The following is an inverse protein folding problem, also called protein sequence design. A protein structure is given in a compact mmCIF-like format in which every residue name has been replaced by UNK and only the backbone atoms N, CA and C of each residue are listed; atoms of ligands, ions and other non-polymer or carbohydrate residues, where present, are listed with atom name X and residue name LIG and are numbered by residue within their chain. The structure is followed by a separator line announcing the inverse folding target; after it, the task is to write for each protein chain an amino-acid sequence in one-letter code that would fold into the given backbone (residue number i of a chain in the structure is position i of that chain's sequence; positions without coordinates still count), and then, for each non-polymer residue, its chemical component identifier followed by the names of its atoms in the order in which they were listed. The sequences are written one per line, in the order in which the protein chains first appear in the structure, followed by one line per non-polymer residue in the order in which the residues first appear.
data_IF_076119207761
#
_entry.id   IF_076119207761
#
_cell.length_a   1.000
_cell.length_b   1.000
_cell.length_c   1.000
_cell.angle_alpha   90.00
_cell.angle_beta   90.00
_cell.angle_gamma   90.00
#
_symmetry.space_group_name_H-M   'P 1'
#
loop_
_entity.id
_entity.type
_entity.pdbx_description
1 polymer ?
#
# COMPACT_ATOMS: atom_id res chain seq x y z
N UNK A 1 30.95 -7.74 43.69
CA UNK A 1 30.17 -7.12 42.30
C UNK A 1 29.49 -5.97 42.46
N UNK A 2 30.22 -4.93 42.38
CA UNK A 2 29.58 -3.53 42.39
C UNK A 2 28.41 -3.68 41.28
N UNK A 3 26.99 -3.15 41.56
CA UNK A 3 25.81 -2.58 41.08
C UNK A 3 26.43 -0.94 40.59
N UNK A 4 26.82 -0.76 39.25
CA UNK A 4 26.66 0.95 38.91
C UNK A 4 25.74 1.05 38.60
N UNK A 5 25.14 1.94 39.89
CA UNK A 5 23.55 2.48 40.02
C UNK A 5 23.24 3.52 38.59
N UNK A 6 22.48 3.51 38.29
CA UNK A 6 22.19 4.18 37.24
C UNK A 6 22.22 5.54 38.12
N UNK A 7 22.89 6.66 37.31
CA UNK A 7 22.87 7.88 38.26
C UNK A 7 21.86 8.48 37.46
N UNK A 8 20.85 9.00 38.22
CA UNK A 8 19.22 9.83 38.03
C UNK A 8 20.39 11.34 38.19
N UNK A 9 19.67 11.87 37.14
CA UNK A 9 20.08 13.67 36.85
C UNK A 9 18.93 13.82 36.55
N UNK A 10 18.54 15.13 37.25
CA UNK A 10 17.13 15.72 37.79
C UNK A 10 17.46 16.79 36.06
N UNK A 11 18.20 16.90 35.86
CA UNK A 11 18.60 17.85 34.41
C UNK A 11 18.32 17.28 33.65
N UNK A 12 18.62 15.98 33.56
CA UNK A 12 18.65 15.13 32.00
C UNK A 12 16.85 14.74 32.25
N UNK A 13 15.95 14.70 33.33
CA UNK A 13 14.77 14.48 33.22
C UNK A 13 13.93 15.94 32.93
N UNK A 14 14.53 17.00 32.93
CA UNK A 14 13.94 18.31 32.81
C UNK A 14 14.20 18.68 31.41
N UNK A 15 15.21 18.04 30.39
CA UNK A 15 15.88 18.07 29.34
C UNK A 15 15.35 17.10 28.74
N UNK A 16 14.64 16.00 29.31
CA UNK A 16 14.38 15.09 28.17
C UNK A 16 14.75 13.86 27.55
N UNK A 17 16.36 14.01 27.93
CA UNK A 17 17.66 13.45 27.33
C UNK A 17 17.76 11.78 28.00
N UNK A 18 16.30 11.25 27.57
CA UNK A 18 16.09 9.58 28.13
C UNK A 18 17.19 8.58 27.12
N UNK A 19 17.48 8.99 26.18
CA UNK A 19 18.10 8.86 24.92
C UNK A 19 19.82 8.75 24.55
N UNK A 20 20.60 8.35 26.13
CA UNK A 20 21.94 8.52 26.30
C UNK A 20 22.21 9.35 25.66
N UNK A 21 21.97 11.01 26.33
CA UNK A 21 22.21 12.43 25.84
C UNK A 21 21.60 13.00 24.43
N UNK A 22 20.73 13.05 23.94
CA UNK A 22 19.54 13.38 23.17
C UNK A 22 18.53 13.52 23.33
N UNK A 23 17.99 14.54 23.23
CA UNK A 23 16.65 14.94 23.51
C UNK A 23 15.50 14.30 23.01
N UNK A 24 14.77 13.93 23.50
CA UNK A 24 13.52 13.06 22.52
C UNK A 24 12.86 14.00 21.73
N UNK A 25 13.20 15.07 21.03
CA UNK A 25 12.78 15.45 19.91
C UNK A 25 13.87 15.56 18.57
N UNK A 26 15.20 14.98 19.07
CA UNK A 26 16.07 15.43 17.76
C UNK A 26 15.73 13.79 17.85
N UNK A 27 15.72 12.62 18.69
CA UNK A 27 15.36 11.43 18.10
C UNK A 27 14.16 11.49 17.16
N UNK A 28 13.08 11.84 17.48
CA UNK A 28 11.97 11.78 16.43
C UNK A 28 12.70 12.38 15.24
N UNK A 29 13.33 13.82 14.93
CA UNK A 29 13.86 13.73 13.80
C UNK A 29 14.83 12.96 13.36
N UNK A 30 15.33 12.41 13.85
CA UNK A 30 16.51 11.69 13.28
C UNK A 30 15.95 10.66 12.97
N UNK A 31 14.71 9.45 13.43
CA UNK A 31 13.58 8.55 13.10
C UNK A 31 12.47 9.12 12.16
N UNK A 32 12.33 10.26 12.01
CA UNK A 32 11.47 10.61 10.67
C UNK A 32 12.40 11.10 9.50
N UNK A 33 13.96 11.40 9.87
CA UNK A 33 14.74 11.44 8.52
C UNK A 33 15.00 9.91 7.77
N UNK A 34 15.29 9.27 8.92
CA UNK A 34 15.52 7.77 8.34
C UNK A 34 14.25 7.38 7.45
N UNK A 35 12.89 7.43 7.80
CA UNK A 35 11.91 7.03 6.77
C UNK A 35 11.52 7.68 5.88
N UNK A 36 12.56 9.17 5.68
CA UNK A 36 12.31 9.50 4.22
C UNK A 36 13.46 9.73 3.17
N UNK A 37 14.49 9.93 4.38
CA UNK A 37 15.98 9.83 2.85
C UNK A 37 16.40 8.31 2.50
N UNK A 38 16.94 8.07 1.67
CA UNK A 38 17.77 6.77 0.90
C UNK A 38 18.73 6.33 2.03
N UNK A 39 19.34 6.69 2.81
CA UNK A 39 19.99 6.17 4.09
C UNK A 39 20.26 6.40 5.12
N UNK A 40 20.73 5.94 6.14
CA UNK A 40 21.23 6.54 7.26
C UNK A 40 22.18 7.31 7.46
N UNK A 41 23.29 7.21 6.53
CA UNK A 41 24.45 8.04 6.57
C UNK A 41 23.52 9.76 5.40
N UNK A 42 23.06 9.10 4.87
CA UNK A 42 21.92 10.62 4.42
C UNK A 42 21.41 11.78 5.67
N UNK A 43 20.64 10.64 6.86
CA UNK A 43 19.82 10.94 7.58
C UNK A 43 21.10 12.06 8.84
N UNK A 44 22.34 11.35 8.78
CA UNK A 44 23.25 11.93 9.01
C UNK A 44 23.81 12.85 8.71
N UNK A 45 24.03 12.99 7.52
CA UNK A 45 24.08 14.30 6.85
C UNK A 45 23.56 15.31 6.50
N UNK A 46 22.06 15.00 6.34
CA UNK A 46 21.20 16.14 6.59
C UNK A 46 21.17 16.55 8.45
N UNK A 47 21.18 15.99 9.54
CA UNK A 47 21.00 16.22 10.88
C UNK A 47 22.60 17.67 10.93
N UNK A 48 23.75 16.73 10.25
CA UNK A 48 24.67 17.44 10.69
C UNK A 48 24.50 18.68 9.83
N UNK A 49 24.30 18.82 8.38
CA UNK A 49 24.19 19.89 7.66
C UNK A 49 23.18 20.94 8.17
N UNK A 50 22.05 20.47 8.50
CA UNK A 50 20.61 21.52 8.74
C UNK A 50 20.79 21.73 10.45
N UNK A 51 20.55 20.60 10.82
CA UNK A 51 20.50 20.95 12.29
C UNK A 51 21.88 21.06 13.21
N UNK A 52 23.23 21.33 12.61
CA UNK A 52 24.61 21.18 13.28
C UNK A 52 24.74 19.76 14.59
N UNK A 53 24.16 18.89 14.22
CA UNK A 53 24.29 18.35 14.96
C UNK A 53 24.77 16.77 14.27
N UNK A 54 25.83 16.44 15.55
CA UNK A 54 27.18 14.98 15.09
C UNK A 54 26.38 14.19 15.57
N UNK A 55 25.54 13.51 14.83
CA UNK A 55 24.98 11.70 15.02
C UNK A 55 24.77 11.14 14.21
N UNK A 56 25.80 10.12 14.76
CA UNK A 56 26.69 8.82 13.00
C UNK A 56 25.26 7.65 13.04
N UNK A 57 25.60 7.51 11.76
CA UNK A 57 24.78 6.76 10.91
C UNK A 57 24.29 5.60 11.90
N UNK A 58 25.07 5.13 12.59
CA UNK A 58 24.74 3.89 13.37
C UNK A 58 23.97 4.56 14.73
N UNK A 59 24.20 5.21 15.06
CA UNK A 59 23.98 5.75 16.06
C UNK A 59 22.12 5.85 15.51
N UNK A 60 21.84 6.77 14.68
CA UNK A 60 21.03 6.82 13.75
C UNK A 60 19.99 5.43 13.63
N UNK A 61 20.18 4.45 12.97
CA UNK A 61 20.13 3.16 12.84
C UNK A 61 19.32 2.55 14.38
N UNK A 62 20.05 2.59 15.37
CA UNK A 62 20.04 2.12 16.86
C UNK A 62 19.14 2.89 17.26
N UNK A 63 18.62 4.50 16.55
CA UNK A 63 17.12 4.93 16.80
C UNK A 63 16.24 4.02 16.69
N UNK A 64 16.28 3.81 15.57
CA UNK A 64 14.95 3.07 14.25
C UNK A 64 14.86 2.29 14.72
N UNK A 65 15.85 1.20 14.92
CA UNK A 65 15.82 -0.21 16.25
C UNK A 65 14.85 0.07 16.95
N UNK A 66 15.32 0.89 18.41
CA UNK A 66 13.94 1.17 19.23
C UNK A 66 12.84 1.92 18.77
N UNK A 67 12.72 2.51 18.02
CA UNK A 67 11.08 3.24 18.22
C UNK A 67 10.53 2.86 16.52
N UNK A 68 11.03 1.96 15.87
CA UNK A 68 10.46 1.22 15.03
C UNK A 68 9.70 0.17 15.31
N UNK A 69 10.71 -0.47 16.29
CA UNK A 69 9.88 -1.18 17.42
C UNK A 69 8.90 -0.93 18.01
N UNK A 70 8.71 0.30 18.23
CA UNK A 70 7.58 0.83 19.65
C UNK A 70 6.61 1.16 18.20
N UNK A 71 6.44 1.56 17.41
CA UNK A 71 6.02 1.49 15.99
C UNK A 71 4.99 0.26 15.18
N UNK A 72 6.04 -0.93 15.65
CA UNK A 72 5.65 -2.04 15.14
C UNK A 72 4.66 -3.08 16.10
N UNK A 73 4.83 -2.46 17.58
CA UNK A 73 3.89 -2.94 18.90
C UNK A 73 2.62 -1.76 18.44
N UNK A 74 2.36 -0.64 18.72
CA UNK A 74 1.27 -0.43 18.62
C UNK A 74 -0.06 -0.05 17.38
N UNK A 75 1.15 -1.01 15.86
CA UNK A 75 0.17 -1.76 15.00
C UNK A 75 -0.14 -3.08 15.49
N UNK A 76 0.22 -3.75 16.55
CA UNK A 76 -0.50 -5.22 17.15
C UNK A 76 -1.21 -4.79 17.73
N UNK A 77 -0.86 -3.67 18.73
CA UNK A 77 -2.39 -3.79 20.08
C UNK A 77 -3.38 -2.66 19.27
N UNK A 78 -3.17 -2.23 17.93
CA UNK A 78 -4.18 -1.78 16.96
C UNK A 78 -5.26 -2.39 16.59
N UNK A 79 -4.46 -3.63 16.40
CA UNK A 79 -5.23 -4.77 15.40
C UNK A 79 -5.92 -5.84 16.36
N UNK A 80 -5.54 -5.71 17.68
CA UNK A 80 -5.90 -6.51 18.62
C UNK A 80 -7.41 -5.67 19.33
N UNK A 81 -7.19 -4.32 19.06
CA UNK A 81 -8.14 -4.09 19.56
C UNK A 81 -9.35 -3.33 18.74
N UNK A 82 -9.39 -3.68 16.94
CA UNK A 82 -9.85 -3.83 15.98
C UNK A 82 -10.85 -4.91 16.05
N UNK A 83 -12.43 -4.83 15.57
CA UNK A 83 -12.84 -5.51 15.87
C UNK A 83 -13.14 -6.92 14.49
N UNK A 84 -13.03 -7.46 15.07
CA UNK A 84 -12.67 -9.17 13.85
C UNK A 84 -12.95 -9.35 12.62
N UNK A 85 -14.41 -8.28 12.26
CA UNK A 85 -14.85 -8.55 10.84
C UNK A 85 -15.90 -7.48 10.38
N UNK A 86 -16.47 -7.09 9.94
CA UNK A 86 -17.00 -6.00 9.43
C UNK A 86 -18.44 -6.21 10.04
N UNK A 87 -19.08 -5.78 10.86
CA UNK A 87 -20.35 -6.28 11.20
C UNK A 87 -21.53 -4.80 10.78
N UNK A 88 -21.71 -5.17 9.76
CA UNK A 88 -22.53 -3.85 9.00
C UNK A 88 -24.10 -4.09 9.18
N UNK A 89 -24.48 -5.17 9.67
CA UNK A 89 -25.67 -5.53 10.14
C UNK A 89 -26.22 -5.25 11.59
N UNK A 90 -24.99 -4.39 12.43
CA UNK A 90 -25.55 -3.87 13.64
C UNK A 90 -24.88 -2.39 13.88
N UNK A 91 -25.06 -1.98 12.33
CA UNK A 91 -25.25 -0.31 12.42
C UNK A 91 -26.43 -0.02 13.04
N UNK A 92 -26.55 0.43 14.41
CA UNK A 92 -27.66 0.63 14.65
C UNK A 92 -28.07 2.05 13.49
N UNK A 93 -29.86 2.06 13.52
CA UNK A 93 -30.20 2.93 12.57
C UNK A 93 -30.50 4.34 13.38
N UNK A 94 -29.30 4.69 14.01
CA UNK A 94 -29.36 5.66 15.19
C UNK A 94 -27.81 6.68 14.45
N UNK A 95 -26.59 5.98 14.22
CA UNK A 95 -25.82 6.59 13.49
C UNK A 95 -26.19 7.24 11.94
N UNK A 96 -25.87 8.18 11.79
CA UNK A 96 -26.09 8.81 10.48
C UNK A 96 -25.18 8.53 9.52
N UNK A 97 -25.77 7.23 8.52
CA UNK A 97 -24.59 7.06 7.80
C UNK A 97 -23.90 8.08 7.61
N UNK A 98 -22.36 8.44 6.72
CA UNK A 98 -21.57 9.76 6.72
C UNK A 98 -21.78 9.70 4.91
N UNK A 99 -22.42 9.92 4.74
CA UNK A 99 -22.45 10.63 2.94
C UNK A 99 -21.14 10.45 2.53
N UNK A 100 -20.30 9.76 1.98
CA UNK A 100 -19.08 9.64 1.32
C UNK A 100 -18.66 8.54 0.55
N UNK A 101 -18.22 8.04 0.17
CA UNK A 101 -17.16 7.46 -0.65
C UNK A 101 -15.89 7.19 0.20
N UNK A 102 -15.88 5.72 -0.08
CA UNK A 102 -13.84 5.20 0.73
C UNK A 102 -13.63 4.61 -0.42
N UNK A 103 -12.44 4.09 -0.51
CA UNK A 103 -11.72 3.11 -1.39
C UNK A 103 -10.48 3.23 -0.39
N UNK A 104 -10.11 1.27 -0.93
CA UNK A 104 -8.57 1.08 -0.59
C UNK A 104 -8.02 0.48 -1.91
N UNK A 105 -6.85 0.55 -2.16
CA UNK A 105 -6.21 -0.06 -3.17
C UNK A 105 -4.88 -0.59 -2.15
N UNK A 106 -4.57 -2.34 -3.21
CA UNK A 106 -3.35 -2.89 -2.41
C UNK A 106 -2.51 -3.62 -3.81
N UNK A 107 -1.08 -3.45 -3.38
CA UNK A 107 -0.38 -4.20 -4.32
C UNK A 107 0.70 -4.87 -3.31
N UNK A 108 1.37 -5.33 -4.21
CA UNK A 108 2.80 -6.11 -4.07
C UNK A 108 4.28 -5.23 -4.42
N UNK A 109 4.92 -5.35 -3.89
CA UNK A 109 6.70 -5.25 -3.69
C UNK A 109 7.56 -5.99 -3.16
N UNK A 110 8.55 -5.44 -4.20
CA UNK A 110 9.48 -6.61 -4.27
C UNK A 110 11.01 -5.96 -3.05
N UNK A 111 11.43 -6.68 -2.23
CA UNK A 111 12.73 -6.10 -1.47
C UNK A 111 13.55 -7.30 -1.06
N UNK A 112 15.47 -7.39 -1.08
CA UNK A 112 16.28 -8.01 -0.80
C UNK A 112 16.15 -8.08 0.87
N UNK A 113 16.03 -9.39 1.33
CA UNK A 113 16.36 -9.64 2.60
C UNK A 113 17.96 -10.21 2.49
N UNK A 114 19.02 -9.91 3.66
CA UNK A 114 19.96 -10.74 3.74
C UNK A 114 19.58 -12.36 4.45
N UNK A 115 20.31 -13.10 3.69
CA UNK A 115 20.11 -14.49 3.53
C UNK A 115 19.01 -15.38 3.53
N UNK A 116 17.79 -14.45 2.83
CA UNK A 116 16.63 -15.08 2.48
C UNK A 116 16.10 -14.95 1.40
N UNK A 117 17.30 -13.85 0.40
CA UNK A 117 16.70 -13.55 -0.94
C UNK A 117 15.96 -12.18 -1.49
N UNK A 118 15.08 -12.06 -2.25
CA UNK A 118 14.17 -11.53 -2.65
C UNK A 118 12.21 -11.72 -1.86
N UNK A 119 11.89 -10.85 -1.10
CA UNK A 119 10.94 -11.10 -0.48
C UNK A 119 9.45 -9.91 -0.95
N UNK A 120 8.42 -10.81 -0.80
CA UNK A 120 7.61 -9.70 -1.18
C UNK A 120 6.68 -9.17 0.32
N UNK A 121 6.97 -7.64 0.19
CA UNK A 121 5.79 -6.90 1.16
C UNK A 121 4.88 -6.31 0.50
N UNK A 122 4.06 -6.35 1.20
CA UNK A 122 2.30 -5.53 0.87
C UNK A 122 2.79 -4.50 1.33
N UNK A 123 1.93 -4.13 -0.05
CA UNK A 123 1.28 -2.23 0.62
C UNK A 123 -0.21 -2.11 0.40
N UNK A 124 -1.07 -1.44 1.05
CA UNK A 124 -2.16 -1.14 0.98
C UNK A 124 -2.41 0.41 1.55
N UNK A 125 -3.52 1.06 0.53
CA UNK A 125 -4.12 2.01 1.00
C UNK A 125 -5.49 2.32 1.19
N UNK A 126 -5.73 3.19 2.41
CA UNK A 126 -6.93 3.43 2.67
C UNK A 126 -7.44 5.13 2.40
N UNK A 127 -8.43 5.12 1.58
CA UNK A 127 -8.69 7.00 1.21
C UNK A 127 -10.05 7.18 1.01
N UNK A 128 -10.48 8.36 1.11
CA UNK A 128 -11.73 9.07 0.31
C UNK A 128 -11.66 8.85 -1.37
N UNK A 129 -13.36 9.06 -1.65
CA UNK A 129 -13.22 8.74 -3.00
C UNK A 129 -14.19 10.15 -3.09
N UNK A 130 -13.66 11.49 -3.83
CA UNK A 130 -14.40 13.04 -4.10
C UNK A 130 -14.40 12.65 -5.48
N UNK A 131 -15.06 13.39 -5.41
CA UNK A 131 -15.20 13.70 -7.47
C UNK A 131 -14.55 14.66 -7.97
N UNK A 132 -14.20 14.76 -8.90
CA UNK A 132 -12.98 15.70 -9.01
C UNK A 132 -13.55 15.89 -11.07
N UNK A 133 -13.95 17.05 -11.72
CA UNK A 133 -13.56 17.23 -12.85
C UNK A 133 -12.53 17.54 -13.31
N UNK A 134 -12.37 16.62 -14.23
CA UNK A 134 -11.16 15.90 -15.29
C UNK A 134 -11.26 16.52 -17.11
N UNK A 135 -10.61 16.56 -17.43
CA UNK A 135 -10.41 17.23 -18.86
C UNK A 135 -10.24 16.28 -19.49
N UNK A 136 -11.66 15.13 -20.26
CA UNK A 136 -11.62 14.70 -21.19
C UNK A 136 -10.41 14.95 -22.93
N UNK A 137 -9.80 14.36 -23.15
CA UNK A 137 -8.76 15.30 -24.53
C UNK A 137 -9.33 14.19 -25.79
N UNK A 138 -10.72 13.12 -25.42
CA UNK A 138 -10.90 12.49 -26.48
C UNK A 138 -12.27 12.74 -26.78
N UNK A 139 -13.02 12.99 -25.77
CA UNK A 139 -13.98 13.67 -26.06
C UNK A 139 -14.68 14.99 -25.83
N UNK A 140 -12.89 15.78 -25.96
CA UNK A 140 -13.25 17.36 -25.01
C UNK A 140 -14.28 17.90 -24.25
N UNK A 141 -14.89 17.06 -23.31
CA UNK A 141 -15.75 17.25 -22.30
C UNK A 141 -15.09 17.51 -20.77
N UNK A 142 -15.76 17.84 -20.21
CA UNK A 142 -15.35 18.01 -18.97
C UNK A 142 -16.41 16.91 -17.94
N UNK A 143 -15.37 15.63 -17.83
CA UNK A 143 -16.36 14.09 -17.11
C UNK A 143 -15.85 14.56 -15.33
N UNK A 144 -17.18 14.15 -14.94
CA UNK A 144 -16.63 13.53 -13.23
C UNK A 144 -16.04 12.80 -12.99
N UNK A 145 -15.01 12.48 -12.34
CA UNK A 145 -14.29 11.16 -12.42
C UNK A 145 -13.84 11.10 -10.24
N UNK A 146 -13.72 10.32 -10.30
CA UNK A 146 -13.64 9.48 -8.42
C UNK A 146 -11.97 10.11 -8.37
N UNK A 147 -11.91 10.60 -7.32
CA UNK A 147 -10.38 11.11 -6.98
C UNK A 147 -10.12 10.84 -5.44
N UNK A 148 -8.89 10.11 -5.77
CA UNK A 148 -8.11 9.85 -3.80
C UNK A 148 -7.78 10.68 -3.72
N UNK A 149 -8.32 10.82 -2.33
CA UNK A 149 -7.77 12.29 -1.00
C UNK A 149 -7.25 11.82 0.13
N UNK A 150 -6.93 12.38 0.88
CA UNK A 150 -6.53 11.82 2.58
C UNK A 150 -6.07 10.43 2.64
N UNK A 151 -5.00 10.31 1.73
CA UNK A 151 -4.73 8.47 1.59
C UNK A 151 -3.74 8.40 2.79
N UNK A 152 -3.95 7.59 3.32
CA UNK A 152 -3.09 6.55 4.57
C UNK A 152 -2.69 5.15 3.99
N UNK A 153 -1.53 5.16 4.51
CA UNK A 153 -0.68 3.76 4.03
C UNK A 153 -0.84 2.68 5.14
N UNK A 154 -0.59 1.19 5.09
CA UNK A 154 0.09 0.53 5.67
C UNK A 154 0.91 -0.22 4.27
N UNK A 155 2.00 -1.19 5.04
CA UNK A 155 3.07 -1.99 4.69
C UNK A 155 3.11 -3.26 5.80
N UNK A 156 3.42 -4.31 4.99
CA UNK A 156 4.20 -5.26 5.84
C UNK A 156 4.70 -6.42 5.33
N UNK A 157 6.06 -6.89 5.43
CA UNK A 157 6.60 -8.05 4.93
C UNK A 157 6.34 -9.56 5.67
N UNK A 158 5.80 -9.78 4.81
CA UNK A 158 4.97 -11.33 4.78
C UNK A 158 3.88 -11.79 4.05
N UNK A 159 2.86 -12.53 5.06
CA UNK A 159 1.83 -13.32 4.30
C UNK A 159 0.67 -12.37 4.47
N UNK A 160 -0.07 -12.47 3.31
CA UNK A 160 -1.49 -11.66 3.66
C UNK A 160 -2.43 -11.98 4.50
N UNK A 161 -2.69 -12.49 5.08
CA UNK A 161 -3.36 -12.54 6.59
C UNK A 161 -3.07 -11.61 7.60
N UNK A 162 -1.78 -11.66 8.06
CA UNK A 162 -1.33 -10.08 9.09
C UNK A 162 -1.75 -8.88 8.17
N UNK A 163 -1.38 -8.76 6.49
CA UNK A 163 -1.89 -7.53 6.14
C UNK A 163 -2.91 -7.72 6.67
N UNK A 164 -3.73 -8.14 5.79
CA UNK A 164 -5.57 -7.78 5.89
C UNK A 164 -5.74 -7.49 6.93
N UNK A 165 -5.76 -8.03 8.10
CA UNK A 165 -6.26 -7.39 9.60
C UNK A 165 -5.62 -5.86 9.88
N UNK A 166 -4.09 -5.66 9.32
CA UNK A 166 -3.59 -3.99 9.56
C UNK A 166 -4.23 -3.36 8.61
N UNK A 167 -4.74 -4.18 7.09
CA UNK A 167 -5.23 -2.86 6.36
C UNK A 167 -7.06 -2.88 6.65
N UNK A 168 -7.45 -3.83 7.16
CA UNK A 168 -8.62 -3.66 7.96
C UNK A 168 -8.40 -2.68 9.30
N UNK A 169 -7.73 -2.61 9.97
CA UNK A 169 -7.59 -2.03 11.26
C UNK A 169 -7.57 -0.53 10.82
N UNK A 170 -6.09 -0.14 9.57
CA UNK A 170 -6.68 1.18 9.41
C UNK A 170 -7.94 2.24 8.76
N UNK A 171 -8.73 0.65 7.84
CA UNK A 171 -9.81 1.15 7.15
C UNK A 171 -10.78 1.66 8.30
N UNK A 172 -11.20 0.52 9.39
CA UNK A 172 -11.53 0.82 10.76
C UNK A 172 -11.91 2.06 11.42
N UNK A 173 -10.76 2.38 11.67
CA UNK A 173 -10.48 3.51 12.47
C UNK A 173 -10.21 4.72 11.41
N UNK A 174 -10.35 4.85 10.12
CA UNK A 174 -11.08 5.88 9.36
C UNK A 174 -12.70 6.21 9.06
N UNK A 175 -13.38 4.72 10.12
CA UNK A 175 -14.80 5.19 9.46
C UNK A 175 -15.42 4.17 8.47
N UNK A 176 -14.70 3.09 7.77
CA UNK A 176 -15.15 2.41 6.63
C UNK A 176 -16.34 1.58 7.12
N UNK A 177 -16.74 1.53 8.19
CA UNK A 177 -18.21 0.45 8.57
C UNK A 177 -19.50 1.80 8.91
N UNK A 178 -18.71 3.01 8.68
CA UNK A 178 -19.98 4.45 8.46
C UNK A 178 -20.43 4.59 7.53
N UNK A 179 -19.60 4.19 6.51
CA UNK A 179 -19.27 4.35 4.86
C UNK A 179 -20.43 3.67 3.91
N UNK A 180 -21.45 3.75 3.43
CA UNK A 180 -22.20 2.65 2.55
C UNK A 180 -21.39 2.39 1.45
N UNK A 181 -20.88 3.15 0.61
CA UNK A 181 -20.44 3.06 -0.75
C UNK A 181 -18.72 2.88 -0.55
N UNK A 182 -18.11 1.67 -0.89
CA UNK A 182 -16.84 1.70 -0.88
C UNK A 182 -16.43 0.59 -1.72
N UNK A 183 -15.21 0.47 -1.91
CA UNK A 183 -14.16 0.02 -3.49
C UNK A 183 -12.99 -0.53 -2.83
N UNK A 184 -12.62 -1.63 -3.37
CA UNK A 184 -11.32 -2.54 -3.69
C UNK A 184 -10.78 -2.25 -4.87
N UNK A 185 -9.49 -1.74 -4.84
CA UNK A 185 -8.50 -1.68 -6.37
C UNK A 185 -7.43 -2.40 -6.30
N UNK A 186 -7.50 -3.47 -7.11
CA UNK A 186 -5.94 -4.45 -6.99
C UNK A 186 -6.02 -4.79 -8.57
N UNK A 187 -4.35 -6.01 -8.30
CA UNK A 187 -3.74 -6.36 -10.01
C UNK A 187 -4.48 -7.21 -10.60
N UNK A 188 -5.63 -8.12 -9.76
CA UNK A 188 -6.01 -9.15 -10.07
C UNK A 188 -5.72 -10.19 -9.51
N UNK A 189 -4.35 -10.69 -8.44
CA UNK A 189 -3.96 -11.51 -7.97
C UNK A 189 -4.98 -12.01 -6.62
N UNK A 190 -4.72 -13.71 -7.19
CA UNK A 190 -6.38 -14.09 -5.83
C UNK A 190 -5.74 -14.11 -4.35
N UNK A 191 -4.60 -13.35 -3.97
CA UNK A 191 -4.38 -13.45 -2.09
C UNK A 191 -5.42 -12.06 -2.38
N UNK A 192 -5.10 -10.96 -2.78
CA UNK A 192 -5.80 -9.88 -2.85
C UNK A 192 -7.44 -10.42 -2.53
N UNK A 193 -7.90 -10.78 -3.43
CA UNK A 193 -9.40 -11.37 -3.47
C UNK A 193 -10.10 -12.25 -2.47
N UNK A 194 -9.14 -13.21 -2.06
CA UNK A 194 -9.28 -13.53 -0.72
C UNK A 194 -9.28 -12.81 0.57
N UNK A 195 -8.43 -11.96 0.53
CA UNK A 195 -8.13 -10.86 1.49
C UNK A 195 -9.32 -10.37 1.50
N UNK A 196 -9.85 -9.72 0.36
CA UNK A 196 -11.40 -8.41 0.09
C UNK A 196 -12.24 -9.52 0.21
N UNK A 197 -12.32 -11.01 0.29
CA UNK A 197 -13.98 -11.46 0.60
C UNK A 197 -13.80 -11.61 2.06
N UNK A 198 -12.68 -12.00 2.68
CA UNK A 198 -12.23 -11.91 4.09
C UNK A 198 -12.85 -10.85 5.34
N UNK A 199 -12.29 -9.29 4.37
CA UNK A 199 -12.35 -8.21 5.60
C UNK A 199 -13.26 -7.03 4.30
N UNK A 200 -13.17 -7.14 3.09
CA UNK A 200 -14.46 -6.04 2.60
C UNK A 200 -15.18 -6.91 1.86
N UNK A 201 -15.99 -7.96 1.91
CA UNK A 201 -17.06 -8.86 1.43
C UNK A 201 -17.65 -7.96 0.33
N UNK A 202 -18.48 -6.87 0.96
CA UNK A 202 -19.53 -5.88 0.64
C UNK A 202 -18.94 -4.40 -0.27
N UNK A 203 -17.97 -4.36 -0.81
CA UNK A 203 -17.32 -3.74 -1.54
C UNK A 203 -17.40 -4.01 -3.19
N UNK A 204 -17.66 -2.95 -3.78
CA UNK A 204 -16.96 -3.11 -5.41
C UNK A 204 -15.39 -3.04 -6.02
N UNK A 205 -15.70 -4.56 -5.80
CA UNK A 205 -14.23 -4.91 -6.35
C UNK A 205 -13.64 -4.85 -8.07
N UNK A 206 -12.47 -4.18 -7.72
CA UNK A 206 -12.05 -3.40 -9.52
C UNK A 206 -10.73 -3.72 -9.88
N UNK A 207 -10.75 -4.35 -10.51
CA UNK A 207 -9.12 -4.78 -11.40
C UNK A 207 -8.67 -3.87 -12.04
N UNK A 208 -7.29 -3.22 -11.67
CA UNK A 208 -6.67 -1.82 -11.69
C UNK A 208 -6.58 -2.28 -13.52
N UNK A 209 -6.68 -0.91 -14.05
CA UNK A 209 -6.62 -0.83 -15.40
C UNK A 209 -5.32 -0.94 -16.45
N UNK A 210 -4.54 -0.53 -15.80
CA UNK A 210 -3.54 -0.89 -16.11
C UNK A 210 -2.94 -1.92 -16.01
N UNK A 211 -2.90 -2.86 -15.32
CA UNK A 211 -2.22 -4.16 -15.01
C UNK A 211 -3.39 -5.18 -15.84
N UNK A 212 -4.74 -4.81 -16.46
CA UNK A 212 -5.55 -5.24 -17.26
C UNK A 212 -4.90 -4.82 -18.59
N UNK A 213 -4.62 -3.90 -18.94
CA UNK A 213 -4.16 -3.33 -20.08
C UNK A 213 -2.75 -4.11 -20.24
N UNK A 214 -1.67 -4.39 -19.05
CA UNK A 214 -0.68 -5.20 -19.53
C UNK A 214 -0.79 -6.48 -19.86
N UNK A 215 -2.12 -7.10 -19.12
CA UNK A 215 -2.22 -8.49 -19.53
C UNK A 215 -2.93 -8.40 -20.70
N UNK A 216 -3.44 -7.52 -21.19
CA UNK A 216 -4.54 -7.04 -22.34
C UNK A 216 -3.22 -7.33 -23.51
N UNK A 217 -1.72 -6.22 -23.50
CA UNK A 217 -1.06 -5.96 -24.18
C UNK A 217 -0.42 -7.43 -24.65
N UNK A 218 -0.06 -7.89 -23.84
CA UNK A 218 0.80 -9.84 -23.52
C UNK A 218 -0.32 -10.89 -24.15
N UNK A 219 -1.52 -10.73 -23.96
CA UNK A 219 -2.65 -11.59 -24.90
C UNK A 219 -2.62 -11.51 -26.22
N UNK A 220 -2.73 -9.92 -26.65
CA UNK A 220 -2.11 -9.08 -28.25
C UNK A 220 -1.06 -10.32 -29.03
N UNK A 221 0.21 -10.02 -28.23
CA UNK A 221 1.31 -10.52 -28.88
C UNK A 221 1.23 -12.13 -29.22
N UNK A 222 0.54 -11.98 -28.05
CA UNK A 222 0.59 -14.29 -28.30
C UNK A 222 -0.85 -14.07 -29.32
N UNK A 223 -1.70 -14.02 -29.53
CA UNK A 223 -2.51 -13.75 -30.12
C UNK A 223 -2.56 -13.79 -32.02
N UNK A 224 -1.60 -12.78 -32.23
CA UNK A 224 -0.98 -11.95 -33.37
C UNK A 224 0.88 -11.95 -33.52
N UNK A 225 1.36 -13.63 -33.03
CA UNK A 225 2.86 -13.65 -32.94
C UNK A 225 3.47 -13.27 -33.83
N UNK A 226 3.37 -13.45 -35.07
CA UNK A 226 3.90 -13.00 -36.45
C UNK A 226 3.90 -11.06 -36.85
N UNK A 227 2.85 -10.44 -36.70
CA UNK A 227 2.86 -9.38 -36.73
C UNK A 227 2.81 -8.18 -35.83
N UNK A 228 3.53 -7.39 -35.61
CA UNK A 228 3.18 -6.38 -34.70
C UNK A 228 2.00 -5.19 -34.30
N UNK A 229 2.00 -4.58 -36.19
CA UNK A 229 0.80 -4.28 -36.11
C UNK A 229 -0.39 -5.05 -36.30
N UNK A 230 -0.44 -6.21 -36.60
CA UNK A 230 -1.56 -7.25 -36.40
C UNK A 230 -2.40 -7.64 -34.64
N UNK A 231 -1.18 -7.49 -34.19
CA UNK A 231 -1.12 -7.34 -32.96
C UNK A 231 -1.19 -6.03 -32.47
N UNK A 232 -1.27 -5.31 -32.51
CA UNK A 232 -1.53 -3.40 -31.58
C UNK A 232 -2.78 -3.07 -32.50
N UNK A 233 -3.51 -3.45 -33.43
CA UNK A 233 -5.07 -3.56 -34.09
C UNK A 233 -5.92 -4.05 -33.38
N UNK A 234 -5.47 -5.57 -32.87
CA UNK A 234 -6.19 -6.33 -32.02
C UNK A 234 -6.33 -5.81 -30.38
N UNK A 235 -5.32 -5.21 -29.97
CA UNK A 235 -5.05 -4.42 -29.07
C UNK A 235 -5.84 -3.38 -28.70
N UNK A 236 -5.91 -2.39 -29.40
CA UNK A 236 -6.63 -1.35 -29.60
C UNK A 236 -8.33 -1.93 -29.79
N UNK A 237 -8.77 -2.53 -30.31
CA UNK A 237 -9.89 -3.02 -30.36
C UNK A 237 -10.53 -4.04 -29.37
N UNK A 238 -9.70 -4.65 -28.76
CA UNK A 238 -9.89 -5.52 -27.00
C UNK A 238 -9.59 -4.19 -26.56
N UNK A 239 -9.03 -3.02 -25.82
CA UNK A 239 -9.34 -2.26 -25.07
C UNK A 239 -10.13 -1.62 -25.32
N UNK A 240 -10.97 -1.12 -26.39
CA UNK A 240 -12.39 -0.60 -26.11
C UNK A 240 -13.48 -1.78 -25.49
N UNK A 241 -13.13 -2.89 -25.84
CA UNK A 241 -14.32 -4.09 -25.47
C UNK A 241 -13.72 -4.44 -23.90
N UNK A 242 -12.88 -4.39 -23.58
CA UNK A 242 -12.73 -4.37 -22.24
C UNK A 242 -12.85 -2.77 -21.33
N UNK A 243 -12.91 -1.72 -21.41
CA UNK A 243 -13.40 -0.83 -21.03
C UNK A 243 -14.84 -0.84 -21.50
N UNK A 244 -15.38 -1.41 -22.00
CA UNK A 244 -16.91 -1.27 -22.01
C UNK A 244 -17.34 -2.80 -21.13
N UNK A 245 -16.62 -3.56 -20.80
CA UNK A 245 -16.69 -4.48 -19.66
C UNK A 245 -17.07 -5.66 -19.89
N UNK A 246 -16.87 -5.63 -21.59
CA UNK A 246 -16.47 -7.36 -22.26
C UNK A 246 -15.57 -8.08 -22.25
N UNK A 247 -14.87 -8.08 -20.81
CA UNK A 247 -13.75 -9.02 -20.94
C UNK A 247 -14.01 -10.02 -20.82
N UNK A 248 -15.53 -11.03 -20.58
CA UNK A 248 -16.10 -12.20 -20.83
C UNK A 248 -15.79 -13.18 -22.45
N UNK A 249 -15.52 -11.86 -23.14
CA UNK A 249 -16.09 -11.66 -25.31
C UNK A 249 -14.28 -11.59 -25.48
N UNK A 250 -12.96 -11.50 -24.68
CA UNK A 250 -12.06 -11.23 -24.98
C UNK A 250 -11.13 -12.57 -24.06
N UNK A 251 -11.65 -13.68 -22.96
CA UNK A 251 -11.29 -14.63 -22.66
C UNK A 251 -12.14 -15.52 -23.33
N UNK A 252 -12.85 -15.96 -24.04
CA UNK A 252 -13.74 -16.45 -24.78
C UNK A 252 -12.59 -16.34 -26.19
N UNK A 253 -12.55 -15.44 -27.23
CA UNK A 253 -11.94 -15.12 -28.18
C UNK A 253 -10.15 -15.50 -27.99
N UNK A 254 -9.47 -15.76 -26.87
CA UNK A 254 -8.17 -16.07 -26.48
C UNK A 254 -8.49 -17.63 -26.32
N UNK A 255 -9.47 -17.99 -25.32
CA UNK A 255 -9.90 -19.88 -25.73
C UNK A 255 -9.71 -20.44 -27.17
N UNK A 256 -10.68 -19.47 -27.51
CA UNK A 256 -10.91 -20.49 -29.11
C UNK A 256 -9.36 -20.65 -29.78
N UNK A 257 -8.42 -19.60 -29.53
CA UNK A 257 -7.20 -19.33 -29.98
C UNK A 257 -6.35 -20.31 -29.69
N UNK A 258 -6.56 -20.56 -28.00
CA UNK A 258 -5.26 -21.74 -27.58
C UNK A 258 -5.99 -23.34 -27.97
N UNK A 259 -5.67 -23.16 -29.00
CA UNK A 259 -5.45 -24.88 -29.82
C UNK A 259 -4.11 -25.46 -29.57
N UNK A 260 -4.30 -26.62 -29.06
CA UNK A 260 -3.06 -27.73 -28.64
C UNK A 260 -2.25 -27.55 -27.23
N UNK A 261 -1.03 -28.01 -27.36
CA UNK A 261 -0.28 -27.89 -26.25
C UNK A 261 0.88 -27.44 -26.27
N UNK A 262 1.01 -26.65 -27.32
CA UNK A 262 2.24 -25.84 -27.22
C UNK A 262 2.22 -24.45 -26.14
N UNK A 263 4.02 -23.99 -25.68
CA UNK A 263 3.76 -23.03 -24.78
C UNK A 263 3.13 -22.16 -24.92
N UNK A 264 2.72 -21.39 -26.10
CA UNK A 264 1.48 -20.66 -26.38
C UNK A 264 0.37 -20.41 -26.40
N UNK A 265 -0.27 -21.76 -26.85
CA UNK A 265 -1.62 -22.01 -26.17
C UNK A 265 -1.74 -22.24 -24.72
N UNK A 266 -0.51 -22.93 -24.11
CA UNK A 266 -0.86 -22.43 -22.23
C UNK A 266 -0.94 -21.01 -22.24
N UNK A 267 -0.11 -20.46 -22.75
CA UNK A 267 0.28 -18.60 -22.35
C UNK A 267 -1.35 -18.32 -22.88
N UNK A 268 -1.77 -18.22 -23.59
CA UNK A 268 -3.04 -17.91 -24.16
C UNK A 268 -3.96 -18.52 -23.30
N UNK A 269 -4.31 -19.66 -22.42
CA UNK A 269 -4.81 -19.66 -21.50
C UNK A 269 -4.65 -19.37 -20.35
N UNK A 270 -3.80 -19.09 -19.80
CA UNK A 270 -3.47 -18.18 -18.77
C UNK A 270 -3.58 -16.73 -18.60
N UNK A 271 -3.72 -15.75 -19.95
CA UNK A 271 -4.77 -14.79 -19.83
C UNK A 271 -5.95 -15.07 -20.42
N UNK A 272 -6.51 -15.81 -21.05
CA UNK A 272 -8.22 -16.32 -21.32
C UNK A 272 -8.59 -16.18 -19.56
N UNK A 273 -8.05 -16.76 -18.68
CA UNK A 273 -8.16 -17.34 -17.34
C UNK A 273 -8.10 -16.41 -16.69
N UNK A 274 -7.02 -15.15 -16.91
CA UNK A 274 -7.05 -14.14 -16.19
C UNK A 274 -8.54 -13.37 -16.13
N UNK A 275 -9.04 -13.10 -17.43
CA UNK A 275 -10.01 -12.12 -17.96
C UNK A 275 -11.33 -12.60 -17.52
N UNK A 276 -11.42 -13.76 -17.52
CA UNK A 276 -12.70 -15.08 -17.04
C UNK A 276 -12.81 -14.75 -15.74
N UNK A 277 -11.62 -15.29 -14.86
CA UNK A 277 -11.71 -14.87 -13.23
C UNK A 277 -11.78 -13.16 -12.95
N UNK A 278 -11.79 -12.71 -13.80
CA UNK A 278 -12.15 -11.18 -13.58
C UNK A 278 -13.11 -10.48 -13.95
N UNK A 279 -14.07 -10.71 -14.81
CA UNK A 279 -14.35 -10.24 -15.73
C UNK A 279 -16.01 -9.34 -14.89
N UNK A 280 -16.23 -9.46 -13.56
CA UNK A 280 -17.04 -8.82 -12.66
C UNK A 280 -16.34 -7.99 -11.93
N UNK A 281 -14.78 -7.63 -12.18
CA UNK A 281 -14.34 -6.46 -11.93
C UNK A 281 -13.98 -5.72 -12.46
N UNK A 282 -13.75 -5.70 -14.00
CA UNK A 282 -13.47 -4.98 -15.09
C UNK A 282 -14.81 -4.69 -15.93
N UNK A 283 -15.72 -3.92 -15.12
CA UNK A 283 -16.87 -2.64 -15.49
C UNK A 283 -16.13 -1.33 -15.56
N UNK A 284 -15.32 -1.22 -16.34
CA UNK A 284 -14.65 0.21 -16.15
C UNK A 284 -15.29 1.24 -16.84
N UNK A 285 -16.20 1.61 -18.03
CA UNK A 285 -17.48 2.19 -17.88
C UNK A 285 -18.40 2.34 -17.14
N UNK A 286 -18.88 1.36 -16.21
CA UNK A 286 -19.74 1.48 -15.54
C UNK A 286 -19.78 1.88 -13.93
N UNK A 287 -17.89 1.37 -13.32
CA UNK A 287 -17.22 1.79 -12.47
C UNK A 287 -17.27 3.21 -12.62
N UNK A 288 -16.39 3.93 -13.61
CA UNK A 288 -16.37 5.43 -13.96
C UNK A 288 -17.37 6.37 -14.14
N UNK A 289 -18.36 5.84 -14.71
CA UNK A 289 -19.86 6.69 -14.10
C UNK A 289 -20.39 6.31 -13.17
N UNK A 290 -20.08 5.41 -12.41
CA UNK A 290 -20.83 5.34 -11.08
C UNK A 290 -19.55 6.51 -9.48
N UNK A 291 -18.67 6.77 -10.52
CA UNK A 291 -17.68 7.91 -9.34
C UNK A 291 -16.64 6.37 -8.79
N UNK A 292 -16.55 5.61 -9.44
CA UNK A 292 -15.41 4.50 -8.98
C UNK A 292 -14.44 5.03 -9.70
N UNK A 293 -12.71 4.70 -8.70
CA UNK A 293 -11.72 4.45 -9.33
C UNK A 293 -11.72 3.58 -10.40
N UNK A 294 -10.78 3.46 -11.42
CA UNK A 294 -10.34 2.39 -12.60
C UNK A 294 -9.10 1.80 -12.31
N UNK A 295 -8.16 2.99 -11.67
CA UNK A 295 -6.53 2.37 -11.74
C UNK A 295 -5.99 2.54 -9.91
N UNK A 296 -5.34 1.83 -10.00
CA UNK A 296 -4.82 1.60 -8.32
C UNK A 296 -3.29 2.78 -8.25
N UNK A 297 -3.61 4.18 -8.93
CA UNK A 297 -2.57 5.03 -8.42
C UNK A 297 -2.29 5.36 -7.09
N UNK A 298 -3.21 5.45 -6.58
CA UNK A 298 -3.14 5.78 -5.16
C UNK A 298 -2.28 4.70 -4.50
N UNK A 299 -2.37 3.55 -4.45
CA UNK A 299 -1.05 2.50 -3.69
C UNK A 299 0.33 2.37 -4.64
N UNK A 300 -0.15 2.47 -6.13
CA UNK A 300 1.75 2.18 -6.79
C UNK A 300 2.11 3.78 -6.42
N UNK A 301 1.94 4.49 -6.24
CA UNK A 301 2.41 5.81 -5.57
C UNK A 301 3.18 5.27 -4.33
N UNK A 302 2.09 4.42 -3.03
CA UNK A 302 3.00 4.22 -2.43
C UNK A 302 4.22 3.60 -2.50
N UNK A 303 3.58 2.70 -2.79
CA UNK A 303 4.71 1.23 -3.20
C UNK A 303 5.61 1.77 -4.01
N UNK A 304 5.76 2.44 -5.13
CA UNK A 304 7.05 3.24 -5.51
C UNK A 304 7.88 4.23 -4.55
N UNK A 305 7.01 4.90 -3.40
CA UNK A 305 7.54 4.97 -2.19
C UNK A 305 8.37 4.59 -1.17
N UNK A 306 7.85 3.45 -1.19
CA UNK A 306 8.40 2.54 -0.05
C UNK A 306 9.34 2.08 -0.80
N UNK A 307 9.30 1.22 -2.04
CA UNK A 307 10.75 1.06 -2.63
C UNK A 307 12.00 1.85 -2.68
N UNK A 308 11.30 3.20 -2.94
CA UNK A 308 12.70 4.00 -3.36
C UNK A 308 13.57 4.05 -1.77
N UNK A 309 12.35 3.97 -0.91
CA UNK A 309 13.65 3.86 0.78
C UNK A 309 14.23 2.33 0.76
N UNK A 310 13.25 1.35 0.71
CA UNK A 310 14.20 -0.45 0.68
C UNK A 310 15.18 -0.50 -0.50
N UNK A 311 14.83 -0.52 -1.75
CA UNK A 311 15.48 -0.99 -2.79
C UNK A 311 16.32 -0.38 -3.45
N UNK A 312 16.89 0.64 -2.88
CA UNK A 312 18.10 1.58 -3.93
C UNK A 312 18.88 1.05 -3.68
N UNK A 313 19.95 1.16 -5.00
CA UNK A 313 21.26 0.53 -5.06
C UNK A 313 22.12 0.35 -3.93
N UNK A 314 22.69 -0.66 -3.50
CA UNK A 314 23.42 -1.21 -2.33
C UNK A 314 22.64 -1.20 -1.14
N UNK A 315 21.30 -1.49 -1.35
CA UNK A 315 20.97 -1.32 0.23
C UNK A 315 20.88 -2.66 0.43
N UNK A 316 21.21 -3.11 2.05
CA UNK A 316 20.86 -4.81 2.08
C UNK A 316 20.19 -4.20 3.16
N UNK A 317 19.19 -5.19 3.83
CA UNK A 317 18.36 -5.57 4.98
C UNK A 317 18.33 -6.59 5.98
N UNK A 318 18.24 -6.62 7.11
CA UNK A 318 18.25 -8.14 7.89
C UNK A 318 16.58 -7.63 7.69
N UNK A 319 15.87 -8.82 8.14
CA UNK A 319 14.75 -8.73 7.92
C UNK A 319 14.32 -8.12 8.97
N UNK A 320 14.35 -8.27 10.58
CA UNK A 320 14.50 -7.32 11.65
C UNK A 320 14.07 -5.76 11.18
N UNK A 321 15.48 -5.43 10.67
CA UNK A 321 15.52 -3.98 10.30
C UNK A 321 14.49 -3.45 9.38
N UNK A 322 13.95 -4.00 8.33
CA UNK A 322 13.05 -3.45 7.66
C UNK A 322 11.97 -3.93 7.97
N UNK A 323 11.43 -4.64 8.82
CA UNK A 323 10.12 -4.79 9.79
C UNK A 323 9.91 -3.77 10.85
N UNK A 324 10.85 -3.08 11.24
CA UNK A 324 11.02 -2.01 12.11
C UNK A 324 10.96 -0.48 11.08
N UNK A 325 11.55 -0.17 10.23
CA UNK A 325 11.16 1.05 9.25
C UNK A 325 10.04 0.75 8.29
N UNK A 326 9.33 -0.22 8.11
CA UNK A 326 8.08 -0.37 7.49
C UNK A 326 7.15 0.87 7.95
N UNK A 327 6.65 0.47 9.77
CA UNK A 327 5.66 1.31 10.26
C UNK A 327 5.94 2.54 10.21
N UNK A 328 7.01 3.04 10.61
CA UNK A 328 7.54 4.27 10.23
C UNK A 328 7.37 5.15 9.05
N UNK A 329 7.89 4.36 8.00
CA UNK A 329 7.45 4.93 6.40
C UNK A 329 6.05 5.11 6.27
N UNK A 330 5.39 4.25 6.86
CA UNK A 330 4.07 4.16 6.70
C UNK A 330 3.04 5.26 7.29
N UNK A 331 3.61 5.32 8.58
CA UNK A 331 3.40 6.68 9.73
C UNK A 331 3.48 7.63 9.10
N UNK A 332 4.77 8.16 8.16
CA UNK A 332 5.15 9.39 7.37
C UNK A 332 4.21 9.26 6.22
N UNK A 333 4.18 8.55 5.60
CA UNK A 333 3.49 8.78 4.22
C UNK A 333 2.10 8.89 4.89
N UNK A 334 1.70 8.28 5.68
CA UNK A 334 -0.02 8.77 6.15
C UNK A 334 0.00 9.85 7.09
N UNK A 335 1.08 10.92 7.14
CA UNK A 335 0.93 12.11 7.49
C UNK A 335 0.59 11.97 9.24
N UNK A 336 0.72 10.72 10.05
CA UNK A 336 0.30 10.48 11.05
C UNK A 336 1.60 10.38 12.28
N UNK A 337 2.69 10.19 11.71
CA UNK A 337 4.20 9.99 12.22
C UNK A 337 4.38 11.05 13.38
N UNK A 338 4.02 12.69 13.15
CA UNK A 338 3.79 13.35 14.16
C UNK A 338 3.19 13.40 15.52
N UNK A 339 1.55 12.96 15.18
CA UNK A 339 0.62 13.01 15.79
C UNK A 339 0.69 10.99 16.74
N UNK A 340 1.45 10.23 16.39
CA UNK A 340 1.64 8.78 16.84
C UNK A 340 2.78 8.84 17.86
N UNK A 341 3.60 9.94 17.66
CA UNK A 341 5.00 10.06 18.06
C UNK A 341 5.02 10.40 19.79
N UNK A 342 3.94 11.38 20.54
CA UNK A 342 3.99 11.41 21.93
C UNK A 342 3.35 10.54 22.84
N UNK A 343 2.40 9.77 21.94
CA UNK A 343 1.82 8.03 22.49
C UNK A 343 3.08 7.44 22.97
N UNK A 344 3.67 6.90 21.88
CA UNK A 344 4.86 6.23 22.01
C UNK A 344 5.83 6.80 22.71
N UNK A 345 6.16 7.73 22.95
CA UNK A 345 7.71 8.18 24.09
C UNK A 345 7.24 8.02 25.17
N UNK A 346 5.79 8.81 25.88
CA UNK A 346 5.19 8.84 26.76
C UNK A 346 5.51 7.32 27.41
N UNK A 347 4.95 5.94 26.69
CA UNK A 347 4.76 4.89 27.07
C UNK A 347 6.16 3.60 27.15
N UNK A 348 7.04 4.84 26.95
CA UNK A 348 8.49 4.25 26.43
C UNK A 348 9.42 4.28 27.92
N UNK A 349 9.59 3.14 28.57
CA UNK A 349 10.04 3.33 29.92
C UNK A 349 11.83 4.01 29.48
N UNK A 350 12.21 4.84 30.09
CA UNK A 350 13.65 5.39 30.67
C UNK A 350 14.79 4.03 30.42
N UNK A 351 15.51 4.00 29.62
CA UNK A 351 16.61 2.69 29.74
C UNK A 351 18.08 3.24 30.91
#
# INVERSE_FOLDING_TARGET
MTTAGVGFSPLDQQLELWEKNWSGGLVKEAVWLSGVVGSFEEAERVLHRIGHVSMSDSTVWRRVERWGEQFRRLDQERQQQAQALPNRGQVTAGQAQQQGRMGLAIDGAMVHVLGEGWKEFKVGCVYEIEPQAVFDKESREWLEMGHAVHTSYVAHLGGPEFFGRLLWTEAQQRGWEAVYDTQVVGDGARWIWNLTQEHFYDSCQTVDWYHAADHLHAAAQLYRPNSESAAQRWYKSAETSLFQGHADQIAHTLQQKAVGNSQRAKDLRTEAQFFENNKRRMQYLEFREDGYLIGSGPVESGAKQFKARFTGPGMRWSRAGIERLIPVRAAIMSSQFDDLWPSLYTNSPPN
#
